data_IF_360964048122
#
_entry.id   IF_360964048122
#
_cell.length_a   1.000
_cell.length_b   1.000
_cell.length_c   1.000
_cell.angle_alpha   90.00
_cell.angle_beta   90.00
_cell.angle_gamma   90.00
#
_symmetry.space_group_name_H-M   'P 1'
#
loop_
_entity.id
_entity.type
_entity.pdbx_description
1 polymer ?
#
# COMPACT_ATOMS: atom_id res chain seq x y z
N UNK A 1 -37.27 -38.82 3.47
CA UNK A 1 -37.50 -37.70 2.08
C UNK A 1 -37.73 -36.51 2.53
N UNK A 2 -36.80 -35.48 1.44
CA UNK A 2 -37.19 -33.72 2.44
C UNK A 2 -37.81 -33.41 1.18
N UNK A 3 -38.51 -32.62 1.01
CA UNK A 3 -39.34 -31.86 0.61
C UNK A 3 -38.65 -31.14 -0.06
N UNK A 4 -38.58 -30.99 -1.36
CA UNK A 4 -38.20 -30.12 -2.65
C UNK A 4 -38.77 -28.97 -3.23
N UNK A 5 -39.75 -28.55 -2.13
CA UNK A 5 -40.96 -27.46 -2.66
C UNK A 5 -41.00 -26.61 -1.62
N UNK A 6 -40.25 -26.64 -0.34
CA UNK A 6 -40.12 -26.27 0.85
C UNK A 6 -39.22 -25.06 0.67
N UNK A 7 -39.24 -24.22 -0.04
CA UNK A 7 -38.16 -22.73 -0.43
C UNK A 7 -38.52 -21.74 0.70
N UNK A 8 -39.61 -22.11 1.44
CA UNK A 8 -40.10 -20.91 2.47
C UNK A 8 -39.41 -20.81 4.00
N UNK A 9 -39.06 -22.73 4.67
CA UNK A 9 -38.51 -22.44 5.89
C UNK A 9 -37.03 -22.11 6.34
N UNK A 10 -36.66 -21.86 5.49
CA UNK A 10 -35.04 -21.69 5.27
C UNK A 10 -34.87 -20.01 5.42
N UNK A 11 -36.01 -19.38 5.47
CA UNK A 11 -36.11 -17.59 5.42
C UNK A 11 -36.59 -16.82 6.97
N UNK A 12 -37.72 -17.85 7.29
CA UNK A 12 -37.71 -18.05 8.87
C UNK A 12 -36.96 -17.74 9.79
N UNK A 13 -35.62 -18.01 9.82
CA UNK A 13 -34.85 -18.41 10.89
C UNK A 13 -33.64 -17.53 10.05
N UNK A 14 -33.91 -16.52 9.23
CA UNK A 14 -32.83 -15.89 8.78
C UNK A 14 -31.43 -16.02 8.82
N UNK A 15 -30.62 -16.12 7.90
CA UNK A 15 -28.96 -16.43 8.79
C UNK A 15 -28.20 -16.05 10.09
N UNK A 16 -27.92 -16.79 10.84
CA UNK A 16 -27.82 -16.96 12.09
C UNK A 16 -26.76 -15.90 12.12
N UNK A 17 -27.42 -14.44 12.43
CA UNK A 17 -25.62 -13.52 12.45
C UNK A 17 -24.50 -13.60 13.58
N UNK A 18 -23.25 -13.78 12.76
CA UNK A 18 -22.77 -14.09 13.60
C UNK A 18 -22.18 -12.58 14.46
N UNK A 19 -21.82 -12.85 16.16
CA UNK A 19 -21.26 -11.67 17.08
C UNK A 19 -20.47 -10.67 15.88
N UNK A 20 -20.91 -9.53 15.95
CA UNK A 20 -19.73 -8.40 15.49
C UNK A 20 -20.68 -8.15 13.78
N UNK A 21 -21.07 -8.37 13.08
CA UNK A 21 -22.09 -8.35 12.06
C UNK A 21 -22.88 -6.91 12.44
N UNK A 22 -22.56 -5.84 11.79
CA UNK A 22 -23.69 -4.97 12.05
C UNK A 22 -24.46 -4.75 11.56
N UNK A 23 -25.74 -3.96 12.29
CA UNK A 23 -27.12 -4.52 11.88
C UNK A 23 -27.36 -3.93 10.61
N UNK A 24 -27.22 -2.54 10.11
CA UNK A 24 -26.99 -2.37 8.37
C UNK A 24 -25.98 -2.61 7.61
N UNK A 25 -26.05 -3.42 6.27
CA UNK A 25 -25.12 -3.58 5.48
C UNK A 25 -24.26 -3.15 4.90
N UNK A 26 -23.95 -1.86 5.77
CA UNK A 26 -22.34 -1.01 5.45
C UNK A 26 -21.48 -1.07 6.16
N UNK A 27 -21.59 -2.84 6.57
CA UNK A 27 -19.82 -3.39 6.56
C UNK A 27 -19.36 -3.80 5.77
N UNK A 28 -18.19 -2.43 5.49
CA UNK A 28 -16.99 -2.71 4.56
C UNK A 28 -16.81 -4.44 4.44
N UNK A 29 -17.01 -4.68 3.11
CA UNK A 29 -16.39 -6.28 2.81
C UNK A 29 -14.72 -6.46 3.56
N UNK A 30 -14.07 -7.27 3.45
CA UNK A 30 -12.56 -7.54 3.31
C UNK A 30 -12.12 -6.82 2.17
N UNK A 31 -12.49 -6.67 1.11
CA UNK A 31 -11.62 -6.07 0.32
C UNK A 31 -11.97 -4.77 -0.08
N UNK A 32 -13.44 -4.32 0.30
CA UNK A 32 -13.10 -3.01 0.41
C UNK A 32 -12.15 -1.97 1.19
N UNK A 33 -12.00 -3.03 2.37
CA UNK A 33 -10.59 -2.30 3.74
C UNK A 33 -9.60 -2.61 2.64
N UNK A 34 -9.47 -3.45 1.92
CA UNK A 34 -7.92 -3.66 1.67
C UNK A 34 -7.88 -2.67 0.61
N UNK A 35 -8.73 -2.22 -0.11
CA UNK A 35 -9.06 -1.28 -1.28
C UNK A 35 -8.41 0.01 -0.68
N UNK A 36 -9.73 0.48 0.36
CA UNK A 36 -9.35 1.76 1.57
C UNK A 36 -7.74 2.00 1.72
N UNK A 37 -7.19 0.45 2.73
CA UNK A 37 -6.08 0.99 2.54
C UNK A 37 -5.01 1.31 1.37
N UNK A 38 -4.66 0.38 0.36
CA UNK A 38 -4.01 0.60 -0.59
C UNK A 38 -4.38 2.60 -0.68
N UNK A 39 -5.38 2.71 -0.60
CA UNK A 39 -5.92 4.02 -1.75
C UNK A 39 -5.12 5.09 -0.67
N UNK A 40 -5.13 4.92 0.62
CA UNK A 40 -4.21 5.76 1.36
C UNK A 40 -2.88 5.26 1.84
N UNK A 41 -2.01 3.96 1.61
CA UNK A 41 -0.60 4.16 1.45
C UNK A 41 -0.50 4.94 0.35
N UNK A 42 -1.16 4.93 -0.98
CA UNK A 42 -0.89 4.98 -2.53
C UNK A 42 -1.02 7.01 -1.85
N UNK A 43 -1.58 7.69 -1.22
CA UNK A 43 -1.35 9.17 -0.91
C UNK A 43 -0.97 9.36 0.24
N UNK A 44 -0.17 8.67 1.07
CA UNK A 44 0.97 9.06 1.78
C UNK A 44 2.38 8.42 1.32
N UNK A 45 2.49 8.04 0.69
CA UNK A 45 3.89 7.40 0.02
C UNK A 45 3.85 7.27 -1.17
N UNK A 46 5.39 7.80 -1.70
CA UNK A 46 6.17 7.63 -3.50
C UNK A 46 6.80 6.61 -3.25
N UNK A 47 6.32 6.14 -4.33
CA UNK A 47 6.81 4.64 -4.99
C UNK A 47 8.11 4.89 -5.96
N UNK A 48 9.81 4.82 -5.71
CA UNK A 48 10.08 4.72 -6.68
C UNK A 48 10.97 3.83 -6.70
N UNK A 49 11.48 3.39 -8.14
CA UNK A 49 12.34 2.29 -8.70
C UNK A 49 13.97 2.55 -8.76
N UNK A 50 14.53 1.86 -8.12
CA UNK A 50 16.24 2.58 -8.55
C UNK A 50 16.84 1.06 -8.66
N UNK A 51 17.96 1.48 -9.39
CA UNK A 51 18.57 0.07 -9.44
C UNK A 51 19.21 -0.18 -7.93
N UNK A 52 19.51 -1.55 -7.83
CA UNK A 52 19.98 -2.62 -6.93
C UNK A 52 21.25 -2.16 -5.99
N UNK A 53 22.24 -1.94 -7.25
CA UNK A 53 23.51 -1.33 -7.01
C UNK A 53 24.26 0.00 -6.31
N UNK A 54 22.71 0.86 -6.96
CA UNK A 54 22.68 2.11 -5.95
C UNK A 54 21.84 2.19 -4.74
N UNK A 55 21.62 1.40 -4.62
CA UNK A 55 20.81 1.23 -3.23
C UNK A 55 21.59 1.10 -1.78
N UNK A 56 22.79 0.71 -1.90
CA UNK A 56 23.69 0.41 -0.89
C UNK A 56 24.73 1.79 -1.00
N UNK A 57 24.75 2.54 -1.69
CA UNK A 57 25.55 3.51 -2.12
C UNK A 57 24.71 4.64 -1.50
N UNK A 58 23.25 4.54 -1.61
CA UNK A 58 22.59 6.00 -1.15
C UNK A 58 22.08 5.29 0.59
N UNK A 59 21.93 4.20 0.70
CA UNK A 59 21.95 4.21 2.29
C UNK A 59 23.49 4.63 2.78
N UNK A 60 24.53 4.40 2.60
CA UNK A 60 26.02 4.91 2.73
C UNK A 60 25.70 6.09 2.99
N UNK A 61 25.49 6.68 1.98
CA UNK A 61 25.32 8.44 1.69
C UNK A 61 24.15 8.94 2.83
N UNK A 62 23.29 8.23 3.07
CA UNK A 62 22.20 8.63 4.23
C UNK A 62 22.75 8.54 5.62
N UNK A 63 23.44 7.64 5.99
CA UNK A 63 24.26 6.84 7.16
C UNK A 63 25.47 8.17 7.50
N UNK A 64 25.89 8.63 6.80
CA UNK A 64 27.08 9.43 6.66
C UNK A 64 26.44 11.13 7.33
N UNK A 65 25.30 11.23 6.17
CA UNK A 65 24.88 12.62 6.71
C UNK A 65 23.99 12.82 7.98
N UNK A 66 23.49 11.75 8.50
CA UNK A 66 22.72 10.92 9.62
C UNK A 66 23.62 11.55 10.94
N UNK A 67 24.82 11.26 10.88
CA UNK A 67 26.11 10.71 11.17
C UNK A 67 27.06 12.21 11.40
N UNK A 68 26.52 13.29 10.82
CA UNK A 68 27.16 14.79 10.71
C UNK A 68 28.43 14.58 9.94
N UNK A 69 28.50 13.36 9.31
CA UNK A 69 29.73 13.67 8.22
C UNK A 69 29.20 14.10 7.23
N UNK A 70 30.30 14.86 6.36
CA UNK A 70 30.38 15.34 5.13
C UNK A 70 31.51 14.84 4.02
N UNK A 71 31.68 13.48 4.30
CA UNK A 71 32.33 12.79 2.94
C UNK A 71 31.02 12.41 2.07
N UNK A 72 31.16 12.63 1.00
CA UNK A 72 30.45 12.13 -0.18
C UNK A 72 31.27 10.23 -0.68
N UNK A 73 30.09 9.69 -0.75
CA UNK A 73 30.47 8.51 -0.65
C UNK A 73 29.84 8.20 -2.10
N UNK A 74 28.76 8.77 -2.64
CA UNK A 74 28.09 8.59 -3.85
C UNK A 74 28.92 9.36 -5.12
N UNK A 75 28.75 8.70 -6.35
CA UNK A 75 29.44 9.33 -7.55
C UNK A 75 28.40 10.37 -8.24
N UNK A 76 29.31 11.90 -8.45
CA UNK A 76 28.00 12.61 -9.30
C UNK A 76 27.11 11.85 -10.48
N UNK A 77 27.42 10.94 -11.32
CA UNK A 77 26.32 10.13 -11.86
C UNK A 77 25.73 9.17 -11.19
N UNK A 78 25.86 8.56 -10.21
CA UNK A 78 25.28 7.88 -9.04
C UNK A 78 24.27 8.84 -8.43
N UNK A 79 24.26 9.95 -8.11
CA UNK A 79 23.23 10.73 -7.72
C UNK A 79 22.48 11.37 -8.33
N UNK A 80 22.54 11.59 -9.70
CA UNK A 80 22.29 11.98 -10.52
C UNK A 80 21.09 11.23 -11.33
N UNK A 81 21.51 9.57 -11.22
CA UNK A 81 20.52 8.56 -11.57
C UNK A 81 19.91 8.49 -10.45
N UNK A 82 19.89 8.31 -9.52
CA UNK A 82 19.23 8.40 -8.26
C UNK A 82 18.02 10.13 -8.08
N UNK A 83 18.58 10.39 -8.38
CA UNK A 83 18.00 11.95 -8.16
C UNK A 83 16.67 11.97 -9.57
N UNK A 84 17.23 11.32 -10.75
CA UNK A 84 16.10 11.56 -12.08
C UNK A 84 15.12 10.50 -11.48
N UNK A 85 15.14 9.49 -10.52
CA UNK A 85 14.13 8.18 -10.45
C UNK A 85 13.37 8.72 -9.24
N UNK A 86 14.10 9.60 -8.49
CA UNK A 86 13.24 10.50 -7.39
C UNK A 86 11.99 11.62 -8.23
N UNK A 87 12.97 11.97 -9.32
CA UNK A 87 11.71 13.21 -9.83
C UNK A 87 10.97 12.13 -10.83
N UNK A 88 11.03 11.48 -11.69
CA UNK A 88 10.26 10.71 -12.58
C UNK A 88 9.19 10.03 -11.51
N UNK A 89 9.36 9.44 -10.25
CA UNK A 89 8.58 9.05 -9.83
C UNK A 89 7.39 10.21 -9.03
N UNK A 90 7.93 11.32 -8.60
CA UNK A 90 6.90 12.27 -8.06
C UNK A 90 6.21 12.99 -9.24
N UNK A 91 7.08 13.00 -10.35
CA UNK A 91 5.75 13.83 -11.62
C UNK A 91 5.04 12.70 -11.73
N UNK A 92 4.95 11.28 -11.85
CA UNK A 92 3.39 10.33 -11.86
C UNK A 92 3.00 10.52 -10.80
N UNK A 93 3.66 10.50 -9.90
CA UNK A 93 2.65 10.06 -8.34
C UNK A 93 1.79 11.25 -8.24
N UNK A 94 2.20 12.55 -7.88
CA UNK A 94 2.30 13.34 -7.35
C UNK A 94 1.54 14.30 -8.49
N UNK A 95 2.35 14.84 -9.67
CA UNK A 95 1.42 16.23 -10.49
C UNK A 95 0.74 15.44 -11.34
N UNK A 96 0.71 14.12 -12.11
CA UNK A 96 -0.03 13.91 -13.09
C UNK A 96 0.22 13.86 -14.25
#
# INVERSE_FOLDING_TARGET
>A
MKDTTDQGTGDMFGIKRGRGRPKTGSAKTGAERQAAYRAKQQENNVTVTINRALVEGLDAQMQVIRDGGSVVVLTTEQAREILQALRTAEIKQLRG
#
